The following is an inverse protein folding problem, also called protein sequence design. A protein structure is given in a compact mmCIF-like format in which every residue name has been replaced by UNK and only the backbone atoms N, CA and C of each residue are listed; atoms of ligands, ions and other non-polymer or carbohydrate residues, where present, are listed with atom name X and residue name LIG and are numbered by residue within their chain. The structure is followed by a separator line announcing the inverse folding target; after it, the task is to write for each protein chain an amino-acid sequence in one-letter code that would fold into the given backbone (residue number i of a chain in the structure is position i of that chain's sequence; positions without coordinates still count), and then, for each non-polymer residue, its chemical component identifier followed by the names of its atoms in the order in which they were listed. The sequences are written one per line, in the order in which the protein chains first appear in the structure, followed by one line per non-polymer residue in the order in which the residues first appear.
data_IF_001069530030
#
_entry.id   IF_001069530030
#
_cell.length_a   1.000
_cell.length_b   1.000
_cell.length_c   1.000
_cell.angle_alpha   90.00
_cell.angle_beta   90.00
_cell.angle_gamma   90.00
#
_symmetry.space_group_name_H-M   'P 1'
#
loop_
_entity.id
_entity.type
_entity.pdbx_description
1 polymer ?
#
# COMPACT_ATOMS: atom_id res chain seq x y z
N UNK A 1 -42.21 25.81 -31.02
CA UNK A 1 -41.73 24.99 -29.80
C UNK A 1 -40.24 24.71 -29.80
N UNK A 2 -39.37 25.10 -29.25
CA UNK A 2 -38.18 25.10 -29.10
C UNK A 2 -37.59 24.23 -27.82
N UNK A 3 -37.45 23.33 -27.99
CA UNK A 3 -36.71 22.31 -27.11
C UNK A 3 -35.48 22.45 -26.68
N UNK A 4 -34.85 23.23 -25.80
CA UNK A 4 -34.00 24.03 -25.42
C UNK A 4 -32.97 22.35 -24.85
N UNK A 5 -32.16 21.62 -25.72
CA UNK A 5 -31.24 21.03 -25.37
C UNK A 5 -30.49 21.53 -24.47
N UNK A 6 -30.76 21.29 -23.37
CA UNK A 6 -30.31 21.46 -21.98
C UNK A 6 -28.82 20.49 -21.92
N UNK A 7 -27.73 21.33 -22.81
CA UNK A 7 -26.74 20.69 -22.46
C UNK A 7 -26.12 20.39 -20.76
N UNK A 8 -26.50 19.20 -20.72
CA UNK A 8 -26.29 18.90 -19.44
C UNK A 8 -24.48 18.77 -19.20
N UNK A 9 -23.59 19.77 -18.99
CA UNK A 9 -22.30 19.51 -18.48
C UNK A 9 -22.22 18.58 -18.08
N UNK A 10 -21.54 17.41 -18.62
CA UNK A 10 -20.94 15.88 -17.33
C UNK A 10 -20.30 16.25 -17.15
N UNK A 11 -19.89 17.17 -15.43
CA UNK A 11 -18.54 17.15 -15.21
C UNK A 11 -17.70 15.51 -15.14
N UNK A 12 -16.84 15.79 -15.61
CA UNK A 12 -15.26 14.76 -15.75
C UNK A 12 -15.78 14.15 -14.40
N UNK A 13 -16.41 12.85 -14.67
CA UNK A 13 -16.18 12.18 -12.97
C UNK A 13 -14.79 11.96 -13.02
N UNK A 14 -14.54 12.63 -11.39
CA UNK A 14 -13.34 11.91 -10.96
C UNK A 14 -12.57 10.53 -11.61
N UNK A 15 -11.63 10.63 -12.20
CA UNK A 15 -10.94 9.32 -13.00
C UNK A 15 -10.13 8.56 -11.63
N UNK A 16 -10.17 9.29 -10.15
CA UNK A 16 -9.69 8.22 -9.08
C UNK A 16 -10.51 7.57 -8.69
N UNK A 17 -9.81 6.48 -9.19
CA UNK A 17 -11.03 5.23 -8.76
C UNK A 17 -11.61 5.18 -7.24
N UNK A 18 -12.60 5.21 -7.50
CA UNK A 18 -13.54 4.99 -6.07
C UNK A 18 -13.07 3.73 -5.39
N UNK A 19 -12.35 4.48 -4.48
CA UNK A 19 -11.17 3.48 -3.06
C UNK A 19 -13.37 2.82 -2.77
N UNK A 20 -12.72 1.32 -2.53
CA UNK A 20 -14.00 0.35 -2.45
C UNK A 20 -14.42 0.35 -0.62
N UNK A 21 -15.90 1.55 0.03
CA UNK A 21 -16.19 1.64 0.97
C UNK A 21 -16.60 0.53 1.24
N UNK A 22 -15.87 -0.44 2.02
CA UNK A 22 -16.70 -1.82 2.34
C UNK A 22 -17.36 -1.38 4.01
N UNK A 23 -18.55 -2.04 4.05
CA UNK A 23 -19.43 -1.61 5.74
C UNK A 23 -19.18 -2.63 6.49
N UNK A 24 -18.99 -2.33 7.68
CA UNK A 24 -18.52 -3.53 8.62
C UNK A 24 -19.00 -4.75 8.40
N UNK A 25 -19.89 -5.32 8.34
CA UNK A 25 -20.11 -6.47 7.80
C UNK A 25 -19.53 -7.45 6.66
N UNK A 26 -19.35 -6.32 5.75
CA UNK A 26 -18.39 -6.84 4.11
C UNK A 26 -17.02 -7.19 4.80
N UNK A 27 -16.56 -5.96 5.98
CA UNK A 27 -15.41 -6.09 6.24
C UNK A 27 -14.90 -7.29 6.96
N UNK A 28 -16.14 -7.79 8.19
CA UNK A 28 -15.61 -8.95 8.83
C UNK A 28 -15.56 -10.09 8.45
N UNK A 29 -16.95 -10.15 7.08
CA UNK A 29 -16.90 -11.51 6.38
C UNK A 29 -15.39 -12.02 5.46
N UNK A 30 -14.98 -10.38 5.16
CA UNK A 30 -13.52 -10.30 4.23
C UNK A 30 -12.69 -11.44 5.13
N UNK A 31 -12.66 -10.19 6.47
CA UNK A 31 -11.21 -11.21 7.53
C UNK A 31 -11.40 -12.82 7.92
N UNK A 32 -12.85 -13.17 7.90
CA UNK A 32 -12.78 -14.42 8.34
C UNK A 32 -12.45 -15.34 7.21
N UNK A 33 -12.74 -15.07 5.73
CA UNK A 33 -12.37 -15.68 4.63
C UNK A 33 -11.32 -15.66 4.55
N UNK A 34 -10.34 -14.77 4.84
CA UNK A 34 -8.91 -14.11 4.86
C UNK A 34 -8.17 -15.43 6.02
N UNK A 35 -9.01 -15.12 7.18
CA UNK A 35 -8.41 -16.07 8.30
C UNK A 35 -8.25 -18.00 8.10
N UNK A 36 -9.50 -18.06 7.84
CA UNK A 36 -9.55 -19.47 6.74
C UNK A 36 -9.03 -19.78 5.78
N UNK A 37 -7.76 -18.75 4.99
CA UNK A 37 -6.90 -19.35 3.70
C UNK A 37 -5.61 -19.53 4.32
N UNK A 38 -5.58 -20.33 3.49
CA UNK A 38 -3.76 -20.76 3.06
C UNK A 38 -2.81 -20.14 2.57
N UNK A 39 -3.33 -18.65 1.84
CA UNK A 39 -2.96 -18.10 1.31
C UNK A 39 -2.45 -16.72 2.32
N UNK A 40 -3.18 -16.87 3.05
CA UNK A 40 -2.69 -15.61 4.58
C UNK A 40 -1.41 -15.76 5.54
N UNK A 41 -0.28 -15.14 5.67
CA UNK A 41 0.64 -15.47 6.44
C UNK A 41 0.60 -16.45 7.57
N UNK A 42 0.96 -17.06 8.21
CA UNK A 42 0.28 -18.48 9.63
C UNK A 42 0.22 -17.50 10.58
N UNK A 43 0.84 -16.49 10.90
CA UNK A 43 0.03 -15.48 12.24
C UNK A 43 -0.91 -14.95 12.02
N UNK A 44 -1.89 -14.91 10.55
CA UNK A 44 -2.82 -14.19 10.41
C UNK A 44 -4.00 -15.83 10.45
N UNK A 45 -3.63 -16.64 10.26
CA UNK A 45 -4.52 -17.97 9.91
C UNK A 45 -5.08 -17.99 11.32
N UNK A 46 -6.61 -18.45 11.43
CA UNK A 46 -7.77 -17.80 12.59
C UNK A 46 -7.87 -17.32 13.43
N UNK A 47 -6.75 -15.89 13.00
CA UNK A 47 -7.17 -14.71 13.61
C UNK A 47 -7.35 -13.93 12.92
N UNK A 48 -9.09 -14.03 12.74
CA UNK A 48 -9.75 -13.01 12.03
C UNK A 48 -9.66 -11.54 12.57
N UNK A 49 -9.62 -11.01 13.62
CA UNK A 49 -9.94 -10.21 14.30
C UNK A 49 -8.28 -8.93 13.56
N UNK A 50 -7.44 -9.94 13.61
CA UNK A 50 -6.15 -9.51 13.21
C UNK A 50 -5.93 -8.86 11.32
N UNK A 51 -6.70 -10.18 11.02
CA UNK A 51 -7.56 -9.66 9.53
C UNK A 51 -7.69 -8.97 9.04
N UNK A 52 -8.95 -8.44 9.99
CA UNK A 52 -9.86 -7.35 10.18
C UNK A 52 -9.06 -6.19 9.82
N UNK A 53 -7.95 -5.66 10.81
CA UNK A 53 -7.34 -4.45 11.14
C UNK A 53 -6.39 -4.45 10.04
N UNK A 54 -5.96 -5.66 9.48
CA UNK A 54 -5.15 -5.24 7.98
C UNK A 54 -5.75 -5.17 7.21
N UNK A 55 -7.27 -5.60 6.99
CA UNK A 55 -7.97 -5.53 5.49
C UNK A 55 -8.55 -4.27 5.13
N UNK A 56 -9.01 -3.58 6.77
CA UNK A 56 -9.13 -1.91 7.20
C UNK A 56 -8.12 -1.36 6.86
N UNK A 57 -7.06 -1.75 7.13
CA UNK A 57 -5.55 -0.65 6.89
C UNK A 57 -5.06 -0.73 5.33
N UNK A 58 -5.77 -2.11 4.35
CA UNK A 58 -5.39 -1.89 3.07
C UNK A 58 -6.40 -0.78 2.84
N UNK A 59 -7.92 -1.03 2.69
CA UNK A 59 -8.24 -0.52 2.17
C UNK A 59 -7.91 1.30 2.74
N UNK A 60 -8.04 1.95 3.51
CA UNK A 60 -7.37 3.38 3.91
C UNK A 60 -6.23 3.51 2.72
N UNK A 61 -5.18 2.90 2.46
CA UNK A 61 -3.69 2.79 1.72
C UNK A 61 -4.11 2.72 0.27
N UNK A 62 -5.32 2.52 0.69
CA UNK A 62 -5.99 1.59 -1.47
C UNK A 62 -5.23 0.52 -2.09
N UNK A 63 -4.47 -0.55 -1.11
CA UNK A 63 -3.91 -2.10 -1.42
C UNK A 63 -4.93 -3.03 -1.50
N UNK A 64 -4.75 -3.92 -2.33
CA UNK A 64 -5.11 -5.03 -2.31
C UNK A 64 -5.27 -6.00 -0.73
N UNK A 65 -6.25 -6.14 0.14
CA UNK A 65 -6.22 -6.49 1.24
C UNK A 65 -5.56 -7.86 1.19
N UNK A 66 -5.55 -8.69 0.27
CA UNK A 66 -4.46 -9.95 0.51
C UNK A 66 -3.46 -9.42 -0.01
N UNK A 67 -2.57 -8.28 -0.38
CA UNK A 67 -1.30 -8.08 -0.90
C UNK A 67 -1.08 -7.25 0.87
N UNK A 68 -1.90 -6.69 1.47
CA UNK A 68 -1.41 -5.89 2.70
C UNK A 68 -1.23 -7.41 3.67
N UNK A 69 -2.13 -8.46 3.81
CA UNK A 69 -1.98 -9.85 4.66
C UNK A 69 -0.73 -9.92 4.56
N UNK A 70 -0.19 -10.30 3.05
CA UNK A 70 0.97 -10.73 2.96
C UNK A 70 2.27 -10.16 2.97
N UNK A 71 2.17 -8.37 3.55
CA UNK A 71 3.28 -7.53 3.79
C UNK A 71 3.33 -6.50 4.56
N UNK A 72 2.03 -7.32 4.83
CA UNK A 72 2.00 -6.44 6.97
C UNK A 72 1.89 -7.87 7.71
N UNK A 73 2.88 -6.96 8.97
CA UNK A 73 2.90 -8.45 10.39
C UNK A 73 2.32 -7.34 11.36
N UNK A 74 1.97 -8.00 12.40
CA UNK A 74 1.41 -7.47 13.70
C UNK A 74 3.48 -7.89 14.55
N UNK A 75 3.76 -6.87 15.07
CA UNK A 75 4.78 -6.85 16.20
C UNK A 75 4.10 -6.40 17.56
N UNK A 76 3.86 -6.83 18.47
CA UNK A 76 3.50 -6.28 19.89
C UNK A 76 2.63 -5.26 19.71
N UNK A 77 1.40 -5.64 19.28
CA UNK A 77 0.42 -4.86 18.76
C UNK A 77 0.17 -3.63 17.49
N UNK A 78 1.62 -3.71 16.73
CA UNK A 78 1.37 -2.62 15.94
C UNK A 78 1.50 -3.09 14.67
N UNK A 79 1.16 -2.46 13.45
CA UNK A 79 1.56 -2.78 12.53
C UNK A 79 2.73 -2.72 11.82
N UNK A 80 3.88 -3.44 11.46
CA UNK A 80 4.81 -3.44 11.08
C UNK A 80 4.94 -3.88 8.94
N UNK A 81 5.17 -2.80 7.95
CA UNK A 81 5.42 -2.99 6.72
C UNK A 81 6.50 -3.53 6.21
N UNK A 82 6.59 -4.72 5.35
CA UNK A 82 7.68 -5.48 4.96
C UNK A 82 8.26 -4.14 4.03
N UNK A 83 9.74 -4.23 3.55
CA UNK A 83 10.02 -3.09 3.06
C UNK A 83 9.92 -2.85 1.90
N UNK A 84 9.32 -3.84 0.85
CA UNK A 84 8.89 -3.86 -0.45
C UNK A 84 7.34 -2.92 -0.52
N UNK A 85 6.26 -3.00 0.76
CA UNK A 85 5.28 -2.56 0.69
C UNK A 85 5.54 -1.18 0.67
N UNK A 86 6.37 -0.57 2.11
CA UNK A 86 6.91 0.55 2.17
C UNK A 86 7.27 1.70 0.97
N UNK A 87 8.14 0.84 0.23
CA UNK A 87 9.22 1.33 -0.43
C UNK A 87 7.36 1.62 -1.93
N UNK A 88 7.11 0.48 -2.41
CA UNK A 88 5.98 0.99 -3.15
C UNK A 88 5.20 1.36 -2.56
N UNK A 89 4.53 1.53 -1.44
CA UNK A 89 3.63 3.23 -0.96
C UNK A 89 4.13 4.51 -1.33
N UNK A 90 5.62 4.58 -0.72
CA UNK A 90 6.77 5.73 -1.19
C UNK A 90 6.80 6.13 -2.89
N UNK A 91 6.81 5.09 -3.57
CA UNK A 91 6.88 5.50 -4.85
C UNK A 91 5.83 6.20 -5.53
N UNK A 92 4.58 5.60 -5.12
CA UNK A 92 3.10 5.93 -5.33
C UNK A 92 2.81 6.86 -4.63
N UNK A 93 3.15 7.77 -3.75
CA UNK A 93 2.81 9.04 -3.04
C UNK A 93 2.94 9.91 -3.80
N UNK A 94 3.75 9.93 -4.95
CA UNK A 94 4.11 10.88 -5.04
C UNK A 94 5.16 12.38 -4.62
N UNK A 95 5.51 11.75 -3.23
CA UNK A 95 6.68 12.49 -2.80
C UNK A 95 8.04 12.48 -3.39
N UNK A 96 8.41 11.73 -3.99
CA UNK A 96 9.46 12.00 -5.04
C UNK A 96 9.16 12.39 -6.60
N UNK A 97 10.05 13.10 -6.65
CA UNK A 97 10.21 12.66 -8.28
C UNK A 97 10.34 12.07 -9.26
N UNK A 98 10.95 10.93 -8.50
CA UNK A 98 11.26 9.69 -9.06
C UNK A 98 11.28 8.45 -8.18
N UNK A 99 11.35 6.84 -8.93
CA UNK A 99 11.71 5.85 -7.54
C UNK A 99 12.82 5.83 -7.02
N UNK A 100 12.56 5.02 -5.81
CA UNK A 100 13.68 4.91 -4.89
C UNK A 100 14.37 4.20 -5.53
N UNK A 101 15.79 4.24 -5.34
CA UNK A 101 16.78 3.74 -6.17
C UNK A 101 18.29 3.30 -4.64
N UNK A 102 18.95 2.20 -5.22
CA UNK A 102 19.73 1.97 -4.45
C UNK A 102 21.06 1.75 -5.19
N UNK A 103 22.00 2.21 -4.51
CA UNK A 103 23.80 2.06 -4.46
C UNK A 103 24.13 1.70 -3.66
N UNK A 104 24.91 0.36 -3.74
CA UNK A 104 25.19 -0.57 -3.40
C UNK A 104 26.80 -0.46 -3.22
N UNK A 105 27.93 -0.28 -2.24
CA UNK A 105 29.19 -0.41 -2.04
C UNK A 105 29.31 -1.42 -1.43
N UNK A 106 30.33 -2.04 -2.02
CA UNK A 106 30.60 -3.52 -1.58
C UNK A 106 32.03 -2.99 -0.98
N UNK A 107 32.56 -1.74 -0.41
CA UNK A 107 33.56 -1.96 -0.16
C UNK A 107 35.18 -2.49 -0.58
N UNK A 108 35.48 -3.69 0.50
CA UNK A 108 36.53 -4.27 0.41
C UNK A 108 36.54 -5.74 0.10
N UNK A 109 35.14 -5.76 -0.29
CA UNK A 109 34.56 -7.22 -0.06
C UNK A 109 34.17 -8.19 0.97
N UNK A 110 34.31 -7.21 2.21
CA UNK A 110 33.64 -8.27 3.37
C UNK A 110 32.41 -7.47 4.07
N UNK A 111 31.93 -8.87 4.69
CA UNK A 111 30.33 -8.20 4.60
C UNK A 111 30.13 -7.07 5.64
N UNK A 112 30.98 -6.99 6.38
CA UNK A 112 31.54 -5.26 7.34
C UNK A 112 31.25 -4.53 6.75
N UNK A 113 32.06 -4.15 5.74
CA UNK A 113 31.96 -3.49 4.53
C UNK A 113 31.12 -2.75 3.94
N UNK A 114 29.94 -3.21 3.73
CA UNK A 114 29.00 -3.30 2.73
C UNK A 114 27.71 -2.15 3.16
N UNK A 115 28.21 -1.28 2.21
CA UNK A 115 26.95 0.12 2.40
C UNK A 115 26.18 -0.39 1.62
N UNK A 116 24.79 -0.21 1.89
CA UNK A 116 23.30 0.27 1.00
C UNK A 116 22.83 1.81 1.44
N UNK A 117 22.75 2.85 0.34
CA UNK A 117 22.48 3.72 0.09
C UNK A 117 20.89 3.88 -0.24
N UNK A 118 19.79 4.32 0.06
CA UNK A 118 18.54 4.79 -0.69
C UNK A 118 18.66 5.76 -1.25
N UNK A 119 18.35 6.35 -2.51
CA UNK A 119 18.32 7.96 -2.74
C UNK A 119 16.94 7.64 -3.52
N UNK A 120 16.53 9.17 -3.78
CA UNK A 120 15.47 9.71 -4.11
C UNK A 120 15.19 10.83 -4.95
N UNK A 121 14.94 11.13 -6.28
CA UNK A 121 15.19 12.08 -6.67
C UNK A 121 14.45 12.95 -6.20
N UNK A 122 14.23 14.45 -5.73
CA UNK A 122 13.09 15.75 -5.30
C UNK A 122 12.37 16.28 -6.72
N UNK A 123 11.51 16.78 -6.13
CA UNK A 123 10.53 17.65 -6.96
C UNK A 123 11.57 18.87 -7.58
N UNK A 124 12.88 19.39 -6.49
CA UNK A 124 13.81 20.73 -6.56
C UNK A 124 14.78 20.33 -7.41
N UNK A 125 14.83 18.99 -7.58
CA UNK A 125 16.05 18.74 -8.23
C UNK A 125 17.29 18.21 -7.08
N UNK A 126 17.14 17.87 -6.00
CA UNK A 126 17.94 17.66 -5.13
C UNK A 126 17.44 16.17 -4.50
N UNK A 127 18.63 15.75 -4.75
CA UNK A 127 18.58 13.97 -3.94
C UNK A 127 18.65 13.44 -2.51
N UNK A 128 17.77 13.13 -2.07
CA UNK A 128 17.41 13.05 -0.45
C UNK A 128 17.99 11.50 -0.52
N UNK A 129 19.04 11.29 0.60
CA UNK A 129 19.42 9.97 0.56
C UNK A 129 19.11 9.64 2.01
#
# INVERSE_FOLDING_TARGET
MNQENAITTHEPASLAPARPSWDFDELWRAANAFAGSRMVPQHFQNQPQDCFVVVQLALDLGIAPLTALQNIFMISGRPGFSAKLAIALANRSGAFAGPIRYNVDKGDGKPESLAVTAYAPTHDGDVVE
#
